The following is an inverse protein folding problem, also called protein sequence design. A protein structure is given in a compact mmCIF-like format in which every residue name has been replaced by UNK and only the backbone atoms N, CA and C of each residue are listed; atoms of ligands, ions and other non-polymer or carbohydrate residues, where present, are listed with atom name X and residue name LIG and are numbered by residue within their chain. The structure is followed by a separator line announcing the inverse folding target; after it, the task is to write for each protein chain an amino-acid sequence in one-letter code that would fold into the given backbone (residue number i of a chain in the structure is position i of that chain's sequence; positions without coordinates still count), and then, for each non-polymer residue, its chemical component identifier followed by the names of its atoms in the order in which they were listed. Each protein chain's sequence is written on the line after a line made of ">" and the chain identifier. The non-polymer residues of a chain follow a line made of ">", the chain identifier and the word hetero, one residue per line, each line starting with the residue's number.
data_IF_844864302235
#
_entry.id   IF_844864302235
#
_cell.length_a   1.000
_cell.length_b   1.000
_cell.length_c   1.000
_cell.angle_alpha   90.00
_cell.angle_beta   90.00
_cell.angle_gamma   90.00
#
_symmetry.space_group_name_H-M   'P 1'
#
loop_
_entity.id
_entity.type
_entity.pdbx_description
1 polymer ?
#
# COMPACT_ATOMS: atom_id res chain seq x y z
N UNK A 1 -4.66 -3.36 5.94
CA UNK A 1 -5.00 -3.33 3.97
C UNK A 1 -6.24 -3.23 3.89
N UNK A 2 -6.59 -2.43 3.06
CA UNK A 2 -7.58 -2.50 2.61
C UNK A 2 -7.75 -2.06 0.98
N UNK A 3 -8.61 -3.03 0.54
CA UNK A 3 -8.35 -3.36 -0.84
C UNK A 3 -9.81 -3.46 -1.34
N UNK A 4 -10.29 -2.99 -2.60
CA UNK A 4 -11.41 -2.68 -3.15
C UNK A 4 -11.16 -3.63 -4.99
N UNK A 5 -10.01 -4.65 -5.10
CA UNK A 5 -9.95 -4.99 -6.08
C UNK A 5 -10.97 -6.27 -6.65
N UNK A 6 -11.05 -6.53 -7.89
CA UNK A 6 -11.67 -7.61 -8.19
C UNK A 6 -11.21 -9.13 -7.15
N UNK A 7 -11.99 -9.91 -7.19
CA UNK A 7 -11.38 -11.18 -6.38
C UNK A 7 -10.62 -11.75 -7.36
N UNK A 8 -10.74 -11.86 -8.38
CA UNK A 8 -9.82 -12.96 -9.66
C UNK A 8 -8.57 -12.09 -9.86
N UNK A 9 -8.10 -11.20 -9.21
CA UNK A 9 -6.71 -10.22 -9.17
C UNK A 9 -6.35 -10.45 -7.28
N UNK A 10 -7.04 -10.34 -6.37
CA UNK A 10 -6.71 -10.54 -5.45
C UNK A 10 -6.27 -12.03 -5.04
N UNK A 11 -6.57 -13.48 -5.24
CA UNK A 11 -6.44 -14.71 -5.65
C UNK A 11 -5.27 -14.73 -6.08
N UNK A 12 -5.21 -14.34 -6.92
CA UNK A 12 -3.65 -14.67 -7.80
C UNK A 12 -2.53 -13.61 -6.86
N UNK A 13 -2.74 -12.70 -6.51
CA UNK A 13 -1.74 -11.71 -5.96
C UNK A 13 -1.26 -12.26 -4.60
N UNK A 14 -2.50 -13.01 -4.04
CA UNK A 14 -2.02 -14.06 -2.91
C UNK A 14 -1.40 -15.47 -2.75
N UNK A 15 -2.18 -15.92 -4.28
CA UNK A 15 -1.30 -17.28 -4.82
C UNK A 15 0.17 -17.02 -5.16
N UNK A 16 0.32 -16.38 -5.46
CA UNK A 16 2.13 -15.95 -5.92
C UNK A 16 2.86 -15.94 -5.36
N UNK A 17 2.58 -14.78 -3.86
CA UNK A 17 3.34 -14.17 -2.89
C UNK A 17 3.93 -12.84 -3.17
N UNK A 18 2.80 -12.17 -4.18
CA UNK A 18 3.34 -10.82 -4.65
C UNK A 18 3.84 -9.63 -3.55
N UNK A 19 3.44 -9.62 -2.55
CA UNK A 19 3.57 -8.50 -1.54
C UNK A 19 4.83 -7.64 -1.58
N UNK A 20 5.91 -9.20 -1.16
CA UNK A 20 7.34 -8.42 -1.32
C UNK A 20 7.85 -7.98 -2.67
N UNK A 21 7.49 -8.64 -3.60
CA UNK A 21 7.59 -8.46 -5.07
C UNK A 21 7.15 -7.47 -6.31
N UNK A 22 6.53 -6.87 -5.18
CA UNK A 22 5.64 -6.18 -6.10
C UNK A 22 6.07 -4.81 -6.52
N UNK A 23 6.72 -3.86 -7.61
CA UNK A 23 7.64 -2.39 -7.84
C UNK A 23 6.63 -1.73 -7.15
N UNK A 24 5.47 -1.30 -7.19
CA UNK A 24 4.44 -0.64 -6.38
C UNK A 24 4.53 -0.59 -4.80
N UNK A 25 4.85 -1.70 -4.26
CA UNK A 25 5.47 -1.64 -2.55
C UNK A 25 6.44 -1.53 -2.60
N UNK A 26 7.50 -1.77 -3.29
CA UNK A 26 8.78 -1.65 -3.00
C UNK A 26 9.26 0.12 -3.51
N UNK A 27 8.61 0.81 -4.50
CA UNK A 27 8.89 1.92 -4.69
C UNK A 27 8.01 2.93 -3.74
N UNK A 28 6.53 2.29 -3.19
CA UNK A 28 6.13 3.29 -2.12
C UNK A 28 7.22 2.96 -0.99
N UNK A 29 7.94 2.33 -0.61
CA UNK A 29 8.52 1.90 0.29
C UNK A 29 10.02 3.44 0.51
N UNK A 30 10.36 3.26 -0.75
CA UNK A 30 11.01 4.13 -0.90
C UNK A 30 11.31 5.54 -1.44
N UNK A 31 10.09 5.56 -2.13
CA UNK A 31 9.36 7.26 -2.34
C UNK A 31 8.14 7.91 -1.89
N UNK A 32 8.44 9.05 -1.82
CA UNK A 32 7.06 9.77 -1.82
C UNK A 32 6.38 10.49 -2.94
N UNK A 33 5.43 10.64 -2.91
CA UNK A 33 4.35 10.99 -3.90
C UNK A 33 3.81 10.16 -4.87
N UNK A 34 3.96 10.46 -5.87
CA UNK A 34 3.03 9.39 -7.14
C UNK A 34 3.84 9.07 -8.22
N UNK A 35 3.50 7.54 -8.79
CA UNK A 35 4.17 6.87 -10.01
C UNK A 35 2.95 6.40 -10.63
N UNK A 36 2.73 6.57 -11.90
CA UNK A 36 2.09 5.59 -12.93
C UNK A 36 2.35 3.89 -12.75
N UNK A 37 2.05 3.45 -13.04
CA UNK A 37 2.50 1.69 -13.29
C UNK A 37 3.47 1.59 -14.45
N UNK A 38 3.00 2.04 -15.63
CA UNK A 38 3.34 2.24 -17.02
C UNK A 38 5.31 2.59 -16.64
N UNK A 39 5.22 3.80 -15.47
CA UNK A 39 6.63 3.95 -15.13
C UNK A 39 8.16 2.98 -14.46
N UNK A 40 6.84 2.06 -14.16
CA UNK A 40 7.69 0.89 -12.97
C UNK A 40 7.37 -0.37 -13.70
N UNK A 41 7.37 -0.74 -14.98
CA UNK A 41 7.70 -1.83 -15.71
C UNK A 41 9.21 -2.31 -15.64
N UNK A 42 9.77 -1.72 -15.85
CA UNK A 42 11.05 -1.53 -15.35
C UNK A 42 11.44 -2.27 -14.24
N UNK A 43 10.72 -2.18 -13.51
CA UNK A 43 11.16 -3.07 -11.96
C UNK A 43 10.42 -4.06 -11.65
N UNK A 44 9.63 -4.63 -12.72
CA UNK A 44 8.48 -5.43 -12.44
C UNK A 44 8.50 -6.94 -12.74
N UNK A 45 9.91 -7.21 -12.36
CA UNK A 45 10.74 -8.23 -12.20
C UNK A 45 10.08 -10.16 -12.01
N UNK A 46 8.69 -9.46 -11.00
CA UNK A 46 7.89 -11.00 -10.81
C UNK A 46 6.70 -10.82 -11.90
N UNK A 47 6.68 -9.71 -12.53
CA UNK A 47 5.50 -9.83 -13.54
C UNK A 47 4.34 -9.30 -12.73
N UNK A 48 4.10 -8.77 -11.67
CA UNK A 48 3.11 -8.59 -10.67
C UNK A 48 2.19 -7.56 -11.31
N UNK A 49 2.29 -6.38 -12.30
CA UNK A 49 1.85 -5.40 -12.90
C UNK A 49 1.72 -6.31 -14.46
N UNK A 50 2.31 -7.14 -14.91
CA UNK A 50 2.17 -7.88 -16.44
C UNK A 50 1.12 -8.82 -15.99
N UNK A 51 0.91 -9.33 -15.10
CA UNK A 51 -0.48 -10.27 -14.36
C UNK A 51 -1.44 -9.41 -14.11
N UNK A 52 -1.49 -8.09 -13.49
CA UNK A 52 -2.77 -7.83 -13.08
C UNK A 52 -2.96 -6.76 -14.83
N UNK A 53 -2.57 -6.55 -15.55
CA UNK A 53 -2.55 -6.51 -17.04
C UNK A 53 -3.60 -7.30 -17.45
N UNK A 54 -3.04 -8.74 -17.13
CA UNK A 54 -3.51 -9.53 -17.90
C UNK A 54 -5.49 -9.99 -17.43
N UNK A 55 -5.40 -9.12 -16.44
CA UNK A 55 -6.97 -9.55 -15.71
C UNK A 55 -7.54 -8.24 -15.97
N UNK A 56 -7.23 -7.50 -17.18
CA UNK A 56 -8.00 -6.14 -16.72
C UNK A 56 -7.29 -4.91 -16.13
N UNK A 57 -6.58 -4.75 -15.07
CA UNK A 57 -6.04 -4.19 -14.17
C UNK A 57 -4.08 -3.63 -15.11
N UNK A 58 -4.46 -2.78 -16.13
CA UNK A 58 -3.52 -2.30 -16.78
C UNK A 58 -2.93 -0.74 -16.37
N UNK A 59 -4.16 -0.04 -15.63
CA UNK A 59 -3.84 1.39 -15.88
C UNK A 59 -3.79 1.86 -14.33
N UNK A 60 -2.71 2.21 -13.52
CA UNK A 60 -2.65 2.42 -11.89
C UNK A 60 -1.42 3.35 -12.00
N UNK A 61 -1.59 3.62 -10.21
CA UNK A 61 -1.19 4.94 -9.53
C UNK A 61 -0.90 4.32 -8.62
N UNK A 62 0.49 4.20 -8.39
CA UNK A 62 0.87 4.31 -6.87
C UNK A 62 1.39 5.53 -6.24
N UNK A 63 0.96 5.73 -5.19
CA UNK A 63 0.73 6.85 -4.19
C UNK A 63 1.66 6.36 -2.80
N UNK A 64 2.53 7.43 -2.15
CA UNK A 64 3.13 7.09 -1.26
C UNK A 64 3.28 8.28 -0.20
N UNK A 65 2.71 8.22 0.99
CA UNK A 65 2.98 9.64 1.58
C UNK A 65 3.41 9.26 3.28
N UNK A 66 4.47 10.13 3.51
CA UNK A 66 4.79 10.27 4.77
C UNK A 66 4.57 11.34 5.84
N UNK A 67 3.93 11.23 6.66
CA UNK A 67 3.44 12.47 7.22
C UNK A 67 3.35 12.05 9.21
N UNK A 68 4.01 12.73 9.64
CA UNK A 68 4.24 12.20 11.49
C UNK A 68 4.88 11.41 11.71
N UNK A 69 6.19 10.83 10.85
CA UNK A 69 6.67 9.80 10.86
C UNK A 69 6.14 8.23 10.03
N UNK A 70 4.77 8.32 10.18
CA UNK A 70 4.18 7.53 9.33
C UNK A 70 3.80 7.54 7.79
N UNK A 71 4.14 6.04 7.18
CA UNK A 71 3.93 5.91 5.83
C UNK A 71 2.76 5.44 5.68
N UNK A 72 2.37 6.03 4.47
CA UNK A 72 0.87 4.93 3.82
C UNK A 72 1.48 4.75 2.56
N UNK A 73 0.81 3.41 1.76
CA UNK A 73 1.20 3.76 0.05
C UNK A 73 -0.35 3.03 0.30
N UNK A 74 -0.42 3.83 -1.06
CA UNK A 74 -2.01 2.85 -2.20
C UNK A 74 -1.83 2.93 -3.68
N UNK A 75 -2.59 2.01 -3.75
CA UNK A 75 -2.36 1.65 -5.62
C UNK A 75 -3.87 1.78 -5.78
N UNK A 76 -4.27 2.72 -6.90
CA UNK A 76 -5.50 2.68 -7.79
C UNK A 76 -5.37 2.16 -8.89
N UNK A 77 -5.81 2.08 -9.44
CA UNK A 77 -6.70 1.18 -10.94
C UNK A 77 -7.36 2.57 -11.47
N UNK A 78 -7.34 2.26 -12.99
CA UNK A 78 -8.36 2.85 -13.83
C UNK A 78 -8.66 1.85 -14.77
N UNK A 79 -9.37 1.79 -15.24
CA UNK A 79 -10.21 0.46 -16.58
C UNK A 79 -9.70 0.88 -17.58
N UNK A 80 -9.67 1.99 -18.17
CA UNK A 80 -9.90 1.84 -19.71
C UNK A 80 -8.32 3.13 -19.98
N UNK A 81 -8.00 3.55 -18.93
CA UNK A 81 -6.76 4.80 -19.58
C UNK A 81 -5.85 4.88 -18.06
N UNK A 82 -4.73 5.58 -18.50
CA UNK A 82 -3.70 6.47 -17.85
C UNK A 82 -4.67 7.73 -16.67
N UNK A 83 -4.26 7.28 -15.36
CA UNK A 83 -5.02 8.48 -14.84
C UNK A 83 -4.45 9.86 -14.65
N UNK A 84 -4.82 10.89 -14.92
CA UNK A 84 -4.58 12.64 -15.27
C UNK A 84 -4.10 13.00 -14.14
N UNK A 85 -3.13 13.95 -14.23
CA UNK A 85 -2.32 14.46 -13.20
C UNK A 85 -3.36 15.34 -12.00
N UNK A 86 -4.59 15.50 -12.88
CA UNK A 86 -5.61 16.16 -11.71
C UNK A 86 -6.11 14.80 -10.67
N UNK A 87 -6.39 13.62 -11.83
CA UNK A 87 -7.18 12.44 -11.21
C UNK A 87 -6.34 12.22 -9.70
N UNK A 88 -5.05 11.94 -10.18
CA UNK A 88 -3.77 11.62 -9.03
C UNK A 88 -3.81 12.90 -8.06
N UNK A 89 -3.48 13.79 -8.27
CA UNK A 89 -3.71 14.83 -7.24
C UNK A 89 -5.11 14.68 -6.38
N UNK A 90 -6.33 14.63 -6.39
CA UNK A 90 -7.73 13.73 -6.15
C UNK A 90 -7.56 12.61 -5.06
N UNK A 91 -6.82 11.66 -5.52
CA UNK A 91 -6.32 10.43 -4.63
C UNK A 91 -5.71 10.72 -3.73
N UNK A 92 -4.05 11.73 -4.03
CA UNK A 92 -3.41 12.27 -2.84
C UNK A 92 -4.24 12.64 -1.89
N UNK A 93 -5.36 13.97 -2.03
CA UNK A 93 -5.87 14.18 -1.19
C UNK A 93 -6.87 12.85 -0.70
N UNK A 94 -7.44 12.29 -1.19
CA UNK A 94 -8.47 10.87 -0.38
C UNK A 94 -7.47 10.19 0.71
N UNK A 95 -6.04 10.13 -0.26
CA UNK A 95 -5.27 9.33 0.82
C UNK A 95 -4.33 10.06 2.04
N UNK A 96 -4.28 11.40 2.15
CA UNK A 96 -3.80 12.06 3.06
C UNK A 96 -4.58 12.02 4.20
N UNK A 97 -5.76 12.44 3.59
CA UNK A 97 -7.27 12.86 4.65
C UNK A 97 -7.81 11.33 5.88
N UNK A 98 -7.35 10.15 4.57
CA UNK A 98 -7.48 9.05 5.31
C UNK A 98 -5.85 8.30 5.87
N UNK A 99 -5.10 8.83 5.91
CA UNK A 99 -3.43 8.94 6.88
C UNK A 99 -3.97 9.30 7.95
N UNK A 100 -4.54 10.88 8.14
CA UNK A 100 -4.53 11.64 9.47
C UNK A 100 -6.28 10.58 9.92
N UNK A 101 -6.85 10.18 9.33
CA UNK A 101 -7.69 9.48 10.03
C UNK A 101 -7.47 8.33 11.02
N UNK A 102 -6.55 7.80 10.03
CA UNK A 102 -5.76 6.67 10.48
C UNK A 102 -4.92 7.04 11.90
N UNK A 103 -4.50 8.01 11.61
CA UNK A 103 -2.97 8.38 12.54
C UNK A 103 -3.64 8.53 14.08
N UNK A 104 -4.63 9.16 13.94
CA UNK A 104 -5.82 9.63 15.26
C UNK A 104 -6.28 8.32 15.77
N UNK A 105 -6.79 7.12 15.02
CA UNK A 105 -6.64 5.81 15.96
C UNK A 105 -5.93 5.34 16.94
N UNK A 106 -6.07 5.93 17.98
CA UNK A 106 -5.53 5.62 19.25
C UNK A 106 -4.70 4.23 19.34
N UNK A 107 -2.91 4.66 18.81
CA UNK A 107 -2.20 3.92 19.12
C UNK A 107 -2.11 3.94 21.00
N UNK A 108 -2.13 2.13 21.51
CA UNK A 108 -2.27 1.80 22.65
C UNK A 108 -1.37 2.54 23.34
N UNK A 109 -1.91 3.22 24.61
CA UNK A 109 -1.36 4.07 25.44
C UNK A 109 0.06 3.73 25.86
N UNK A 110 0.97 4.48 25.92
CA UNK A 110 2.37 4.25 26.50
C UNK A 110 2.50 3.17 27.52
N UNK A 111 1.44 3.41 28.46
CA UNK A 111 1.14 2.53 29.43
C UNK A 111 0.39 0.83 29.02
N UNK A 112 0.00 0.95 27.86
CA UNK A 112 -0.26 -0.50 27.26
C UNK A 112 0.70 -1.11 26.54
N UNK A 113 1.49 0.07 26.42
CA UNK A 113 3.07 -0.92 25.40
C UNK A 113 4.08 -0.96 26.26
N UNK A 114 4.17 -0.77 27.62
CA UNK A 114 4.81 -1.23 28.82
C UNK A 114 4.14 -2.35 29.69
N UNK A 115 2.76 -2.19 30.00
CA UNK A 115 2.08 -3.52 30.26
C UNK A 115 2.71 -5.04 29.40
N UNK A 116 2.39 -4.63 28.29
CA UNK A 116 2.63 -6.04 27.21
C UNK A 116 3.81 -6.18 27.32
N UNK A 117 5.30 -5.56 27.36
CA UNK A 117 6.46 -5.88 27.40
C UNK A 117 6.71 -5.99 28.71
N UNK A 118 6.20 -6.18 30.18
CA UNK A 118 6.54 -6.78 31.72
C UNK A 118 5.54 -7.55 31.30
N UNK A 119 4.33 -8.16 30.59
CA UNK A 119 3.93 -9.76 30.14
C UNK A 119 4.44 -10.63 29.49
N UNK A 120 4.99 -9.94 28.58
CA UNK A 120 6.27 -10.77 27.69
C UNK A 120 7.59 -11.28 28.54
N UNK A 121 8.02 -10.89 29.19
CA UNK A 121 9.17 -11.04 29.78
C UNK A 121 8.79 -11.93 31.21
N UNK A 122 7.40 -12.24 32.00
CA UNK A 122 6.43 -12.87 32.89
C UNK A 122 5.96 -14.32 32.45
N UNK A 123 5.90 -14.26 30.85
CA UNK A 123 5.33 -15.78 30.25
C UNK A 123 6.99 -16.76 29.72
N UNK A 124 8.07 -15.80 29.72
CA UNK A 124 8.97 -16.50 29.01
C UNK A 124 10.12 -17.11 30.12
N UNK A 125 9.69 -16.57 32.05
CA UNK A 125 10.41 -17.48 33.13
C UNK A 125 9.27 -18.19 34.02
N UNK A 126 8.65 -18.98 33.40
CA UNK A 126 7.15 -19.34 34.27
C UNK A 126 7.13 -20.92 33.78
#
# INVERSE_FOLDING_TARGET
>A
MFQSYDKAWLDIYTREGFLLRDPTVGWGFENTGSIRWSALAALDTAGVLTRAAGVGLRFGVCLALVEGGSRSIASFTHRDRELTDAEIADRAADLAELHRLTATIDKLSPQVHETLKQMSIYLTHG
#
